data_IF_129765172648
#
_entry.id   IF_129765172648
#
_cell.length_a   1.000
_cell.length_b   1.000
_cell.length_c   1.000
_cell.angle_alpha   90.00
_cell.angle_beta   90.00
_cell.angle_gamma   90.00
#
_symmetry.space_group_name_H-M   'P 1'
#
loop_
_entity.id
_entity.type
_entity.pdbx_description
1 polymer ?
#
# COMPACT_ATOMS: atom_id res chain seq x y z
N UNK A 1 -6.56 5.55 7.31
CA UNK A 1 -6.38 3.33 7.80
C UNK A 1 -6.70 3.04 6.20
N UNK A 2 -5.33 1.85 6.10
CA UNK A 2 -6.21 0.92 4.92
C UNK A 2 -7.52 0.07 4.65
N UNK A 3 -7.83 -0.48 3.41
CA UNK A 3 -9.00 -0.20 3.27
C UNK A 3 -9.60 -2.34 3.69
N UNK A 4 -8.32 -2.10 3.90
CA UNK A 4 -7.95 -4.19 3.88
C UNK A 4 -7.19 -4.49 4.50
N UNK A 5 -6.14 -5.51 4.76
CA UNK A 5 -4.95 -6.43 4.74
C UNK A 5 -4.27 -5.93 4.28
N UNK A 6 -3.01 -5.47 5.06
CA UNK A 6 -1.95 -5.34 3.74
C UNK A 6 -0.31 -6.16 4.44
N UNK A 7 -0.48 -7.38 4.22
CA UNK A 7 0.50 -8.38 4.30
C UNK A 7 1.91 -8.20 3.66
N UNK A 8 1.87 -7.51 2.00
CA UNK A 8 2.61 -7.35 1.39
C UNK A 8 3.80 -6.36 2.00
N UNK A 9 5.21 -7.01 1.60
CA UNK A 9 6.07 -6.35 1.33
C UNK A 9 6.00 -4.86 1.04
N UNK A 10 6.11 -3.69 1.62
CA UNK A 10 6.04 -2.45 1.32
C UNK A 10 7.38 -2.48 0.43
N UNK A 11 7.30 -1.27 -0.53
CA UNK A 11 8.28 -0.97 -1.67
C UNK A 11 8.44 0.81 -1.98
N UNK A 12 9.45 1.29 -2.44
CA UNK A 12 9.62 2.79 -2.83
C UNK A 12 10.18 3.07 -4.17
N UNK A 13 9.78 4.01 -4.31
CA UNK A 13 10.35 4.77 -5.90
C UNK A 13 10.31 5.85 -6.08
N UNK A 14 11.38 6.72 -6.77
CA UNK A 14 10.91 8.17 -7.00
C UNK A 14 10.01 8.14 -8.71
N UNK A 15 9.03 9.11 -8.11
CA UNK A 15 8.44 9.43 -9.18
C UNK A 15 9.18 10.44 -10.26
N UNK A 16 8.17 10.44 -11.23
CA UNK A 16 8.63 11.12 -12.61
C UNK A 16 8.87 12.71 -12.11
N UNK A 17 8.18 13.48 -10.96
CA UNK A 17 8.34 14.71 -9.79
C UNK A 17 9.01 13.93 -9.46
N UNK A 18 9.73 13.79 -9.17
CA UNK A 18 10.94 13.62 -8.05
C UNK A 18 10.66 13.79 -6.72
N UNK A 19 9.26 12.98 -6.24
CA UNK A 19 8.87 12.82 -5.11
C UNK A 19 9.29 11.48 -5.02
N UNK A 20 9.30 11.19 -3.31
CA UNK A 20 9.58 9.48 -3.03
C UNK A 20 7.93 9.08 -2.78
N UNK A 21 7.74 8.36 -3.56
CA UNK A 21 6.82 7.56 -3.18
C UNK A 21 7.06 6.09 -2.12
N UNK A 22 5.88 5.36 -1.53
CA UNK A 22 5.71 4.39 -0.79
C UNK A 22 4.29 3.59 -0.68
N UNK A 23 4.89 2.77 -1.48
CA UNK A 23 3.77 1.52 -2.11
C UNK A 23 3.40 0.46 -1.64
N UNK A 24 1.96 0.09 -1.48
CA UNK A 24 1.11 -0.87 -0.15
C UNK A 24 0.31 -1.62 -1.32
N UNK A 25 0.11 -2.74 -1.62
CA UNK A 25 -0.93 -3.64 -1.72
C UNK A 25 -2.00 -3.95 -0.90
N UNK A 26 -2.83 -3.71 -0.41
CA UNK A 26 -3.80 -4.10 0.53
C UNK A 26 -5.03 -5.18 0.03
N UNK A 27 -4.63 -5.97 0.26
CA UNK A 27 -5.29 -7.47 -0.37
C UNK A 27 -6.01 -8.48 0.68
N UNK A 28 -5.60 -7.97 1.90
CA UNK A 28 -5.90 -9.16 2.56
C UNK A 28 -4.87 -10.28 2.78
N UNK A 29 -4.96 -11.25 3.90
CA UNK A 29 -4.85 -13.04 3.78
C UNK A 29 -6.32 -13.73 4.40
N UNK A 30 -6.83 -14.74 4.01
CA UNK A 30 -7.51 -15.12 4.16
C UNK A 30 -7.19 -15.90 5.67
N UNK A 31 -6.38 -16.63 5.84
CA UNK A 31 -6.04 -17.29 6.73
C UNK A 31 -5.67 -16.84 8.08
N UNK A 32 -5.40 -15.42 8.24
CA UNK A 32 -5.14 -14.87 8.80
C UNK A 32 -6.50 -13.87 9.17
N UNK A 33 -7.69 -14.37 8.68
CA UNK A 33 -8.66 -13.53 9.40
C UNK A 33 -9.20 -11.93 8.96
N UNK A 34 -7.92 -11.63 8.26
CA UNK A 34 -8.15 -9.68 7.75
C UNK A 34 -9.17 -10.07 6.45
N UNK A 35 -9.35 -8.40 6.99
CA UNK A 35 -10.18 -8.21 5.67
C UNK A 35 -10.08 -7.87 4.29
N UNK A 36 -10.80 -8.46 3.50
CA UNK A 36 -10.20 -8.71 2.04
C UNK A 36 -10.15 -7.53 1.49
N UNK A 37 -9.50 -7.40 0.14
CA UNK A 37 -9.81 -6.01 -0.68
C UNK A 37 -8.85 -6.48 -1.73
N UNK A 38 -8.71 -5.44 -3.21
CA UNK A 38 -7.68 -5.33 -4.00
C UNK A 38 -7.61 -4.17 -4.21
N UNK A 39 -6.22 -3.49 -3.59
CA UNK A 39 -6.92 -2.15 -3.72
C UNK A 39 -5.19 -1.95 -3.40
N UNK A 40 -3.83 -0.99 -4.80
CA UNK A 40 -2.97 -0.44 -4.90
C UNK A 40 -2.98 0.78 -4.08
N UNK A 41 -2.14 0.92 -3.40
CA UNK A 41 -2.21 2.08 -2.49
C UNK A 41 -0.30 3.00 -2.74
N UNK A 42 -0.90 4.22 -3.01
CA UNK A 42 0.95 5.40 -3.01
C UNK A 42 0.82 6.13 -1.81
N UNK A 43 1.59 6.50 -1.01
CA UNK A 43 1.70 7.41 -0.58
C UNK A 43 2.77 8.41 -0.59
N UNK A 44 2.87 9.65 -0.49
CA UNK A 44 3.86 10.97 -0.29
C UNK A 44 3.66 12.11 0.07
N UNK A 45 4.46 12.44 0.61
CA UNK A 45 4.37 13.08 1.73
C UNK A 45 3.60 14.80 1.28
N UNK A 46 2.70 15.27 2.01
CA UNK A 46 1.84 16.67 1.40
C UNK A 46 3.05 17.99 1.06
N UNK A 47 2.87 18.75 0.36
CA UNK A 47 3.47 19.83 0.37
C UNK A 47 3.65 21.04 1.99
#
# INVERSE_FOLDING_TARGET
RLPAGAQTTPMTYTGKDGQQYVLVVAGGHGSLGTKQGDYVMAFKLPK
#
